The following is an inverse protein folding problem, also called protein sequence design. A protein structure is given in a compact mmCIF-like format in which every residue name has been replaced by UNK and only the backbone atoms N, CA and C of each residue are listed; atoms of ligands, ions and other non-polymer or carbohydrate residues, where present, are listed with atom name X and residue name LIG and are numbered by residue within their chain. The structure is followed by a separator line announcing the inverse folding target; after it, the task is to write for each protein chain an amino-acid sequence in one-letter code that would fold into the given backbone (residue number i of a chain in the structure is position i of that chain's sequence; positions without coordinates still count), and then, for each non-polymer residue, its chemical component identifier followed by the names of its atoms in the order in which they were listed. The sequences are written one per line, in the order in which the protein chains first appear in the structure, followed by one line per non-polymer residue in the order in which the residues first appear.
data_IF_568142348303
#
_entry.id   IF_568142348303
#
_cell.length_a   1.000
_cell.length_b   1.000
_cell.length_c   1.000
_cell.angle_alpha   90.00
_cell.angle_beta   90.00
_cell.angle_gamma   90.00
#
_symmetry.space_group_name_H-M   'P 1'
#
loop_
_entity.id
_entity.type
_entity.pdbx_description
1 polymer ?
#
# COMPACT_ATOMS: atom_id res chain seq x y z
N UNK A 1 -12.81 24.47 -10.18
CA UNK A 1 -13.46 25.18 -8.98
C UNK A 1 -12.31 24.98 -7.46
N UNK A 2 -11.40 25.77 -7.40
CA UNK A 2 -10.06 25.02 -6.72
C UNK A 2 -10.31 24.88 -4.67
N UNK A 3 -11.42 25.63 -4.69
CA UNK A 3 -12.04 25.57 -3.21
C UNK A 3 -12.65 23.82 -2.82
N UNK A 4 -13.57 23.50 -4.00
CA UNK A 4 -13.80 22.35 -4.00
C UNK A 4 -12.64 21.23 -3.84
N UNK A 5 -11.69 21.09 -4.72
CA UNK A 5 -10.48 20.55 -4.72
C UNK A 5 -9.46 20.39 -3.95
N UNK A 6 -9.00 21.30 -3.03
CA UNK A 6 -8.73 21.94 -1.76
C UNK A 6 -9.11 20.10 -0.76
N UNK A 7 -10.30 21.26 -0.68
CA UNK A 7 -11.73 20.17 0.25
C UNK A 7 -11.81 18.68 0.54
N UNK A 8 -12.16 18.33 -1.11
CA UNK A 8 -11.57 16.87 -1.33
C UNK A 8 -10.13 16.35 -0.84
N UNK A 9 -9.11 17.08 -1.60
CA UNK A 9 -7.85 16.48 -1.17
C UNK A 9 -7.50 16.44 0.91
N UNK A 10 -8.20 17.30 1.56
CA UNK A 10 -8.55 17.43 2.97
C UNK A 10 -8.74 16.45 3.55
N UNK A 11 -10.09 16.27 2.47
CA UNK A 11 -11.04 14.65 3.14
C UNK A 11 -10.53 13.71 2.67
N UNK A 12 -9.84 13.60 1.83
CA UNK A 12 -9.10 12.46 1.40
C UNK A 12 -7.64 12.04 2.54
N UNK A 13 -7.03 12.69 2.73
CA UNK A 13 -6.02 12.68 3.51
C UNK A 13 -6.40 12.57 5.07
N UNK A 14 -7.67 12.63 5.40
CA UNK A 14 -8.49 12.48 6.63
C UNK A 14 -8.81 11.15 6.32
N UNK A 15 -9.65 10.87 5.48
CA UNK A 15 -9.84 9.34 5.24
C UNK A 15 -8.93 8.49 4.88
N UNK A 16 -7.58 8.81 4.70
CA UNK A 16 -6.67 8.44 4.78
C UNK A 16 -5.57 7.67 6.23
N UNK A 17 -6.05 8.84 7.36
CA UNK A 17 -5.91 8.51 8.44
C UNK A 17 -6.68 8.04 8.90
N UNK A 18 -7.99 7.67 8.88
CA UNK A 18 -9.26 6.75 9.40
C UNK A 18 -8.79 5.22 8.47
N UNK A 19 -8.49 5.66 7.77
CA UNK A 19 -7.75 3.83 6.75
C UNK A 19 -6.83 3.31 7.45
N UNK A 20 -5.77 3.92 7.51
CA UNK A 20 -4.65 3.88 8.48
C UNK A 20 -5.19 3.21 9.85
N UNK A 21 -5.97 3.63 10.76
CA UNK A 21 -6.61 3.44 12.17
C UNK A 21 -7.10 1.67 12.03
N UNK A 22 -8.45 2.16 11.10
CA UNK A 22 -8.72 0.62 10.90
C UNK A 22 -7.41 -0.55 10.55
N UNK A 23 -6.91 -0.30 9.60
CA UNK A 23 -5.72 -1.44 9.51
C UNK A 23 -4.88 -1.65 10.46
N UNK A 24 -4.17 -0.74 11.32
CA UNK A 24 -3.44 -0.76 12.19
C UNK A 24 -4.72 -1.43 13.46
N UNK A 25 -5.84 -1.47 13.81
CA UNK A 25 -6.55 -2.77 14.66
C UNK A 25 -6.85 -3.66 13.84
N UNK A 26 -7.23 -3.96 12.83
CA UNK A 26 -7.05 -4.97 12.25
C UNK A 26 -5.46 -5.71 11.58
N UNK A 27 -4.47 -5.22 11.79
CA UNK A 27 -3.10 -5.88 12.04
C UNK A 27 -2.80 -6.12 13.16
N UNK A 28 -3.07 -6.05 14.24
CA UNK A 28 -3.31 -6.02 15.55
C UNK A 28 -4.07 -7.63 16.12
N UNK A 29 -5.14 -7.20 15.62
CA UNK A 29 -6.34 -8.84 16.08
C UNK A 29 -6.67 -9.77 14.73
N UNK A 30 -6.72 -9.60 13.53
CA UNK A 30 -7.20 -9.98 12.37
C UNK A 30 -6.02 -11.00 11.94
N UNK A 31 -4.66 -10.62 11.67
CA UNK A 31 -3.39 -11.08 11.01
C UNK A 31 -3.05 -12.22 11.50
N UNK A 32 -3.18 -13.11 13.18
CA UNK A 32 -3.13 -13.90 13.71
C UNK A 32 -4.07 -15.36 12.77
N UNK A 33 -5.38 -14.85 13.18
CA UNK A 33 -6.07 -16.12 12.56
C UNK A 33 -6.63 -15.82 11.02
N UNK A 34 -6.07 -15.08 10.11
CA UNK A 34 -5.66 -14.97 8.83
C UNK A 34 -4.75 -16.12 8.38
N UNK A 35 -4.11 -16.21 8.77
CA UNK A 35 -2.59 -17.12 8.53
C UNK A 35 -3.10 -18.32 9.33
N UNK A 36 -3.62 -18.62 10.49
CA UNK A 36 -3.76 -19.66 10.71
C UNK A 36 -5.32 -20.44 9.96
N UNK A 37 -5.83 -19.95 9.59
CA UNK A 37 -6.53 -20.28 8.68
C UNK A 37 -6.38 -20.82 7.20
N UNK A 38 -5.17 -20.36 6.51
CA UNK A 38 -4.54 -20.65 5.33
C UNK A 38 -3.51 -21.90 5.55
N UNK A 39 -2.67 -22.19 6.51
CA UNK A 39 -1.70 -23.22 7.03
C UNK A 39 -1.81 -23.24 8.30
N UNK A 40 -1.71 -24.61 8.49
CA UNK A 40 -1.20 -25.52 9.76
C UNK A 40 0.21 -25.27 9.85
N UNK A 41 1.33 -24.84 9.02
CA UNK A 41 2.75 -25.15 8.86
C UNK A 41 3.13 -23.61 10.16
N UNK A 42 3.62 -24.52 11.55
CA UNK A 42 3.89 -22.94 12.36
C UNK A 42 4.99 -22.11 11.98
N UNK A 43 6.16 -22.45 11.22
CA UNK A 43 7.01 -21.58 11.14
C UNK A 43 6.88 -20.65 9.56
N UNK A 44 5.86 -21.23 8.77
CA UNK A 44 5.34 -20.30 7.62
C UNK A 44 4.24 -19.19 8.26
N UNK A 45 3.63 -19.61 9.38
CA UNK A 45 2.60 -18.89 10.42
C UNK A 45 2.83 -17.90 10.34
N UNK A 46 4.30 -18.13 10.92
CA UNK A 46 4.68 -17.17 12.25
C UNK A 46 5.58 -15.83 11.65
N UNK A 47 6.66 -16.41 10.29
CA UNK A 47 7.12 -15.66 10.01
C UNK A 47 6.26 -14.72 8.84
N UNK A 48 4.74 -14.95 8.39
CA UNK A 48 3.99 -14.58 7.44
C UNK A 48 3.52 -13.48 8.26
N UNK A 49 2.40 -13.88 10.17
CA UNK A 49 2.58 -12.70 11.09
C UNK A 49 3.22 -11.65 10.89
N UNK A 50 4.50 -12.15 11.38
CA UNK A 50 5.85 -10.72 11.91
C UNK A 50 5.77 -9.66 10.78
N UNK A 51 5.73 -10.49 9.51
CA UNK A 51 5.77 -9.40 8.56
C UNK A 51 4.66 -8.67 8.26
N UNK A 52 3.32 -9.20 8.17
CA UNK A 52 2.02 -8.85 7.46
C UNK A 52 1.36 -7.41 8.99
N UNK A 53 1.44 -8.49 10.56
CA UNK A 53 1.58 -7.09 11.45
C UNK A 53 2.11 -5.94 11.41
N UNK A 54 4.14 -5.80 11.09
CA UNK A 54 4.87 -4.91 11.13
C UNK A 54 4.10 -3.68 9.69
N UNK A 55 3.68 -4.35 8.33
CA UNK A 55 3.68 -3.48 7.25
C UNK A 55 2.02 -2.77 8.08
N UNK A 56 1.20 -3.55 8.70
CA UNK A 56 -0.21 -3.22 8.93
C UNK A 56 -0.40 -1.91 9.98
N UNK A 57 0.63 -2.50 11.16
CA UNK A 57 1.31 -1.13 11.97
C UNK A 57 1.70 -0.24 11.88
N UNK A 58 2.27 -0.15 10.94
CA UNK A 58 3.45 1.25 10.28
C UNK A 58 2.89 1.73 8.96
N UNK A 59 1.66 1.09 8.77
CA UNK A 59 1.09 1.41 7.10
C UNK A 59 0.50 2.86 6.89
N UNK A 60 0.94 3.71 7.64
CA UNK A 60 0.43 5.09 7.58
C UNK A 60 1.42 5.61 6.75
N UNK A 61 2.83 4.94 6.23
CA UNK A 61 3.60 5.53 5.33
C UNK A 61 3.39 5.29 3.93
N UNK A 62 2.43 3.93 3.78
CA UNK A 62 1.67 3.40 2.41
C UNK A 62 0.40 4.01 2.08
N UNK A 63 -0.38 4.83 3.30
CA UNK A 63 -1.68 5.59 3.14
C UNK A 63 -1.53 7.21 2.76
N UNK A 64 -0.63 7.49 3.25
CA UNK A 64 -0.55 8.86 2.95
C UNK A 64 0.48 9.02 1.58
N UNK A 65 1.48 7.72 0.82
CA UNK A 65 2.11 7.93 -0.49
C UNK A 65 1.13 7.56 -0.80
N UNK A 66 0.33 7.12 -0.85
CA UNK A 66 -0.79 6.41 -2.44
C UNK A 66 -1.73 7.50 -2.76
N UNK A 67 -1.89 8.14 -1.35
CA UNK A 67 -2.79 9.10 -1.54
C UNK A 67 -2.67 10.23 -1.91
N UNK A 68 -1.11 11.01 -1.77
CA UNK A 68 -0.70 12.00 -1.66
C UNK A 68 -0.42 11.71 -3.63
N UNK A 69 0.61 10.74 -4.09
CA UNK A 69 0.50 10.28 -5.34
C UNK A 69 -1.20 10.30 -6.10
N UNK A 70 -1.95 9.76 -5.98
CA UNK A 70 -3.47 9.88 -6.48
C UNK A 70 -3.57 11.30 -6.76
N UNK A 71 -3.27 12.48 -5.59
CA UNK A 71 -3.42 13.69 -5.63
C UNK A 71 -2.55 14.49 -7.00
N UNK A 72 -1.05 14.14 -7.10
CA UNK A 72 -0.04 14.81 -7.81
C UNK A 72 -0.75 14.26 -9.26
N UNK A 73 -1.11 12.81 -9.72
CA UNK A 73 -1.59 12.38 -10.64
C UNK A 73 -3.31 13.05 -11.13
N UNK A 74 -4.08 13.34 -10.46
CA UNK A 74 -5.64 14.29 -10.16
C UNK A 74 -4.96 15.55 -10.98
N UNK A 75 -3.77 16.16 -10.34
CA UNK A 75 -3.43 17.41 -11.23
C UNK A 75 -2.70 17.47 -12.11
N UNK A 76 -2.42 16.39 -12.88
CA UNK A 76 -2.14 15.57 -14.07
C UNK A 76 -0.51 15.81 -14.12
N UNK A 77 0.28 15.66 -12.69
CA UNK A 77 1.29 16.11 -12.33
C UNK A 77 1.57 14.62 -12.07
N UNK A 78 1.59 13.62 -12.89
CA UNK A 78 2.07 11.93 -13.01
C UNK A 78 3.67 11.82 -12.76
N UNK A 79 4.55 12.77 -13.54
CA UNK A 79 5.62 12.48 -13.06
C UNK A 79 5.90 12.75 -12.20
N UNK A 80 5.87 13.77 -11.35
CA UNK A 80 6.12 13.55 -9.81
C UNK A 80 5.56 12.62 -8.94
N UNK A 81 4.32 12.02 -9.08
CA UNK A 81 4.26 10.82 -8.35
C UNK A 81 5.22 9.59 -9.10
N UNK A 82 5.37 9.83 -10.07
CA UNK A 82 6.47 8.47 -10.19
C UNK A 82 7.76 8.64 -9.76
N UNK A 83 8.34 9.82 -9.71
CA UNK A 83 9.89 10.07 -8.94
C UNK A 83 9.36 10.03 -7.20
N UNK A 84 8.52 9.82 -7.09
CA UNK A 84 7.93 9.90 -5.47
C UNK A 84 8.56 8.43 -5.29
N UNK A 85 7.81 7.52 -6.23
CA UNK A 85 7.57 6.18 -6.34
C UNK A 85 8.64 5.68 -6.14
N UNK A 86 9.75 5.84 -7.20
CA UNK A 86 11.13 5.53 -7.90
C UNK A 86 11.70 5.49 -6.27
N UNK A 87 12.08 6.96 -5.38
CA UNK A 87 12.48 7.30 -4.74
C UNK A 87 12.02 6.15 -3.22
N UNK A 88 11.16 6.01 -2.88
CA UNK A 88 10.56 4.81 -2.35
C UNK A 88 11.21 3.65 -2.32
N UNK A 89 11.10 2.86 -3.64
CA UNK A 89 11.65 1.70 -4.55
C UNK A 89 13.19 1.77 -4.48
N UNK A 90 13.66 2.92 -4.81
CA UNK A 90 15.32 2.65 -4.58
C UNK A 90 15.64 2.34 -2.79
N UNK A 91 15.23 3.16 -2.04
CA UNK A 91 15.36 2.83 -0.80
C UNK A 91 14.73 1.86 -0.24
N UNK A 92 13.84 1.18 -0.64
CA UNK A 92 13.80 -0.53 -0.24
C UNK A 92 14.83 -1.67 -1.25
N UNK A 93 15.23 -1.04 -2.47
CA UNK A 93 16.10 -1.78 -3.12
C UNK A 93 17.55 -2.17 -2.21
N UNK A 94 17.54 -0.64 -1.66
CA UNK A 94 18.92 -0.49 -0.87
C UNK A 94 18.95 -1.11 0.59
N UNK A 95 17.89 -0.99 1.14
CA UNK A 95 17.46 -1.12 2.21
C UNK A 95 17.17 -3.13 2.69
N UNK A 96 16.49 -3.11 1.91
CA UNK A 96 16.26 -4.94 1.78
C UNK A 96 17.75 -6.06 1.93
N UNK A 97 18.87 -5.37 1.32
CA UNK A 97 19.95 -6.40 1.79
C UNK A 97 20.74 -6.15 3.02
N UNK A 98 20.55 -5.30 3.26
CA UNK A 98 21.22 -4.52 4.55
C UNK A 98 20.32 -4.93 5.55
N UNK A 99 19.09 -5.18 5.65
CA UNK A 99 18.08 -5.36 7.09
C UNK A 99 17.48 -7.37 6.80
N UNK A 100 18.05 -7.72 5.69
CA UNK A 100 17.71 -9.15 5.60
C UNK A 100 19.27 -9.66 5.45
N UNK A 101 20.23 -9.73 5.03
CA UNK A 101 21.21 -10.15 5.37
C UNK A 101 22.67 -9.54 6.50
N UNK A 102 22.29 -8.23 6.75
CA UNK A 102 22.81 -8.16 7.81
C UNK A 102 24.28 -7.74 7.67
N UNK A 103 23.99 -6.15 7.32
CA UNK A 103 25.57 -5.78 7.08
C UNK A 103 26.09 -5.59 7.98
N UNK A 104 25.86 -5.44 9.41
CA UNK A 104 26.05 -4.74 10.82
C UNK A 104 26.26 -5.74 12.03
N UNK A 105 26.74 -6.55 11.68
CA UNK A 105 26.71 -8.11 12.80
C UNK A 105 25.47 -8.61 13.72
N UNK A 106 24.35 -7.65 13.86
CA UNK A 106 23.05 -8.19 13.68
C UNK A 106 21.83 -7.57 12.97
N UNK A 107 21.41 -9.37 12.31
CA UNK A 107 20.91 -9.49 11.18
C UNK A 107 18.99 -9.37 11.85
N UNK A 108 18.12 -8.42 11.78
CA UNK A 108 17.22 -8.07 11.54
C UNK A 108 16.45 -9.23 10.84
N UNK A 109 16.30 -10.65 11.35
CA UNK A 109 15.90 -11.51 11.10
C UNK A 109 14.92 -11.42 9.73
N UNK A 110 15.75 -11.92 8.29
CA UNK A 110 14.72 -12.49 7.13
C UNK A 110 13.99 -11.50 6.90
N UNK A 111 12.48 -12.25 6.94
CA UNK A 111 10.97 -11.94 7.00
C UNK A 111 10.84 -10.12 7.52
N UNK A 112 11.38 -10.01 8.75
CA UNK A 112 10.81 -8.89 9.63
C UNK A 112 11.77 -8.21 9.05
N UNK A 113 13.43 -7.99 8.56
CA UNK A 113 14.39 -6.74 7.96
C UNK A 113 13.45 -6.03 6.50
N UNK A 114 12.64 -7.13 5.49
CA UNK A 114 12.15 -6.79 4.47
C UNK A 114 10.82 -5.97 4.96
N UNK A 115 10.38 -6.30 6.09
CA UNK A 115 8.98 -5.60 6.05
C UNK A 115 9.28 -4.28 6.84
N UNK A 116 10.31 -4.21 7.62
CA UNK A 116 10.86 -2.96 8.04
C UNK A 116 11.88 -2.02 6.99
N UNK A 117 12.14 -2.32 6.00
CA UNK A 117 13.16 -2.03 4.71
C UNK A 117 11.71 -1.66 3.95
N UNK A 118 10.56 -1.89 3.77
CA UNK A 118 9.18 -1.67 2.74
C UNK A 118 8.72 -0.28 3.64
N UNK A 119 9.03 -0.57 4.74
CA UNK A 119 7.66 0.50 5.70
C UNK A 119 8.48 2.28 5.44
N UNK A 120 10.04 1.55 5.82
CA UNK A 120 10.95 2.74 5.42
C UNK A 120 11.09 3.24 4.30
N UNK A 121 11.09 2.54 2.98
CA UNK A 121 10.74 3.14 1.63
C UNK A 121 9.02 3.84 1.49
N UNK A 122 8.35 3.37 1.96
CA UNK A 122 6.68 3.80 2.15
C UNK A 122 6.85 4.99 2.86
N UNK A 123 7.48 5.59 3.58
CA UNK A 123 7.81 7.07 4.51
C UNK A 123 8.53 7.19 3.90
N UNK A 124 9.64 6.92 3.08
CA UNK A 124 10.46 7.98 2.11
C UNK A 124 9.35 8.53 0.81
N UNK A 125 8.74 7.65 0.64
CA UNK A 125 7.97 8.24 -0.81
C UNK A 125 6.62 8.64 -0.51
N UNK A 126 6.50 8.63 0.87
CA UNK A 126 5.24 10.12 1.42
C UNK A 126 5.65 11.09 1.97
N UNK A 127 6.83 11.08 2.13
CA UNK A 127 7.39 12.36 2.75
C UNK A 127 7.61 13.30 0.92
N UNK A 128 8.27 12.60 -0.10
CA UNK A 128 8.54 12.76 -1.15
C UNK A 128 7.10 13.87 -1.99
N UNK A 129 6.18 12.65 -1.72
CA UNK A 129 5.05 12.76 -2.14
C UNK A 129 4.18 14.11 -1.60
N UNK A 130 4.21 14.10 -0.52
CA UNK A 130 4.02 15.49 0.61
C UNK A 130 4.71 16.92 0.14
N UNK A 131 5.92 16.71 0.10
CA UNK A 131 6.58 17.73 -0.45
C UNK A 131 6.28 18.56 -1.62
N UNK A 132 6.41 17.43 -2.71
CA UNK A 132 5.71 17.86 -3.83
C UNK A 132 4.23 18.20 -3.99
N UNK A 133 3.32 17.88 -3.83
CA UNK A 133 2.12 18.35 -3.14
C UNK A 133 2.21 20.15 -2.59
N UNK A 134 3.03 19.77 -2.03
CA UNK A 134 2.95 21.14 -0.52
C UNK A 134 4.09 22.06 -1.49
N UNK A 135 4.87 21.87 -2.32
CA UNK A 135 5.79 23.05 -3.25
C UNK A 135 5.46 23.19 -4.58
N UNK A 136 5.36 21.52 -4.97
CA UNK A 136 5.47 22.21 -6.66
C UNK A 136 3.66 21.67 -7.02
N UNK A 137 2.92 21.60 -6.22
CA UNK A 137 1.35 21.64 -6.76
C UNK A 137 0.53 23.00 -6.67
N UNK A 138 0.53 23.85 -7.48
CA UNK A 138 -0.49 25.41 -7.28
C UNK A 138 -1.46 24.98 -7.08
N UNK A 139 -1.99 23.49 -7.94
CA UNK A 139 -3.58 23.06 -7.95
C UNK A 139 -4.59 22.85 -6.83
N UNK A 140 -3.34 22.48 -5.68
CA UNK A 140 -3.78 21.96 -4.35
C UNK A 140 -3.14 22.64 -3.64
N UNK A 141 -3.80 23.46 -2.45
CA UNK A 141 -3.45 24.26 -1.63
C UNK A 141 -3.91 23.30 -0.50
N UNK A 142 -3.05 23.04 0.27
CA UNK A 142 -3.02 21.68 1.30
C UNK A 142 -3.08 22.80 2.86
N UNK A 143 -4.41 23.29 3.30
CA UNK A 143 -4.55 23.91 4.68
C UNK A 143 -5.40 23.09 5.90
N UNK A 144 -5.03 22.28 7.05
CA UNK A 144 -5.52 22.13 7.94
C UNK A 144 -6.19 23.13 8.85
N UNK A 145 -5.94 24.45 8.78
CA UNK A 145 -6.62 25.53 9.21
C UNK A 145 -7.96 25.92 9.02
N UNK A 146 -9.03 25.02 10.00
CA UNK A 146 -10.58 25.34 9.61
C UNK A 146 -10.90 23.90 9.24
N UNK A 147 -10.37 22.82 9.35
CA UNK A 147 -10.48 21.83 8.21
C UNK A 147 -11.85 21.34 9.52
N UNK A 148 -12.72 21.04 8.45
CA UNK A 148 -14.24 20.22 8.65
C UNK A 148 -14.42 18.78 7.80
N UNK A 149 -14.73 18.00 8.51
CA UNK A 149 -14.74 16.97 7.48
C UNK A 149 -16.37 17.14 7.17
N UNK A 150 -16.15 16.64 5.77
CA UNK A 150 -17.68 17.14 4.95
C UNK A 150 -18.43 15.58 4.49
N UNK A 151 -19.34 14.98 5.53
CA UNK A 151 -19.97 13.82 4.90
C UNK A 151 -20.47 13.90 3.09
N UNK A 152 -20.87 15.09 2.50
CA UNK A 152 -21.12 14.90 1.46
C UNK A 152 -19.98 14.71 0.31
N UNK A 153 -18.22 15.21 0.76
CA UNK A 153 -17.65 14.76 0.08
C UNK A 153 -17.16 13.52 0.01
N UNK A 154 -16.91 12.85 1.57
CA UNK A 154 -16.73 11.49 1.75
C UNK A 154 -17.77 10.54 0.95
N UNK A 155 -18.96 10.65 1.04
CA UNK A 155 -19.56 10.25 0.06
C UNK A 155 -19.84 10.07 -1.12
N UNK A 156 -19.41 11.16 -2.03
CA UNK A 156 -18.87 11.31 -2.83
C UNK A 156 -17.71 10.51 -3.48
N UNK A 157 -16.44 10.01 -2.58
CA UNK A 157 -15.62 9.60 -2.43
C UNK A 157 -15.76 8.35 -2.63
N UNK A 158 -16.66 7.38 -1.82
CA UNK A 158 -16.48 5.92 -1.53
C UNK A 158 -17.70 5.69 -2.59
N UNK A 159 -18.68 6.92 -3.61
CA UNK A 159 -19.37 6.42 -4.10
C UNK A 159 -18.80 5.82 -6.09
N UNK A 160 -17.50 6.58 -5.97
CA UNK A 160 -16.69 6.64 -7.49
C UNK A 160 -15.31 5.43 -6.60
N UNK A 161 -14.55 5.36 -5.44
CA UNK A 161 -14.11 4.59 -5.16
C UNK A 161 -14.48 2.95 -4.99
N UNK A 162 -15.56 2.79 -4.43
CA UNK A 162 -16.50 1.79 -3.85
C UNK A 162 -16.48 0.56 -5.22
N UNK A 163 -16.53 0.82 -6.44
CA UNK A 163 -16.31 -0.25 -7.42
C UNK A 163 -14.75 -0.65 -7.54
N UNK A 164 -13.60 0.00 -7.30
CA UNK A 164 -12.81 0.01 -7.81
C UNK A 164 -11.94 -0.68 -6.61
N UNK A 165 -13.09 -0.29 -4.91
CA UNK A 165 -12.42 -1.64 -3.41
C UNK A 165 -13.24 -2.85 -3.90
N UNK A 166 -14.09 -3.44 -4.53
CA UNK A 166 -14.89 -4.34 -4.89
C UNK A 166 -14.18 -4.90 -5.92
N UNK A 167 -13.84 -4.54 -7.01
CA UNK A 167 -12.95 -5.41 -8.06
C UNK A 167 -11.56 -5.56 -6.86
N UNK A 168 -10.93 -5.14 -6.35
CA UNK A 168 -9.44 -5.29 -5.55
C UNK A 168 -10.07 -6.07 -4.81
N UNK A 169 -11.13 -6.23 -4.00
CA UNK A 169 -11.76 -7.16 -2.97
C UNK A 169 -11.85 -8.83 -3.63
N UNK A 170 -12.53 -8.80 -4.51
CA UNK A 170 -12.98 -10.20 -5.72
C UNK A 170 -11.49 -10.66 -5.96
N UNK A 171 -10.54 -9.85 -6.35
CA UNK A 171 -8.86 -10.24 -6.67
C UNK A 171 -8.27 -11.30 -5.59
N UNK A 172 -8.22 -10.34 -4.49
CA UNK A 172 -8.15 -10.64 -3.46
C UNK A 172 -8.41 -12.21 -2.84
N UNK A 173 -9.82 -12.14 -2.70
CA UNK A 173 -10.55 -13.53 -2.30
C UNK A 173 -10.49 -14.78 -3.10
N UNK A 174 -10.27 -13.98 -4.29
CA UNK A 174 -9.86 -15.29 -5.43
C UNK A 174 -8.52 -15.83 -5.24
N UNK A 175 -7.80 -15.08 -4.73
CA UNK A 175 -6.17 -15.64 -4.54
C UNK A 175 -6.44 -15.84 -3.15
N UNK A 176 -6.75 -15.96 -2.42
CA UNK A 176 -7.41 -16.32 -0.95
C UNK A 176 -7.67 -18.24 -1.07
N UNK A 177 -8.61 -18.15 -1.73
CA UNK A 177 -9.61 -19.34 -2.39
C UNK A 177 -8.17 -20.21 -2.97
N UNK A 178 -8.12 -19.88 -3.89
CA UNK A 178 -6.75 -20.37 -4.54
C UNK A 178 -5.68 -20.89 -3.55
N UNK A 179 -5.20 -20.12 -2.65
CA UNK A 179 -4.07 -20.64 -1.83
C UNK A 179 -4.72 -22.07 -0.77
N UNK A 180 -5.95 -21.50 -0.64
CA UNK A 180 -6.92 -22.86 0.27
C UNK A 180 -6.82 -23.97 -0.57
N UNK A 181 -6.83 -23.99 -1.53
CA UNK A 181 -7.14 -25.29 -2.68
C UNK A 181 -5.89 -25.95 -2.66
N UNK A 182 -4.73 -24.72 -3.10
CA UNK A 182 -3.74 -25.36 -3.39
C UNK A 182 -2.83 -26.09 -2.67
N UNK A 183 -2.85 -25.30 -1.18
CA UNK A 183 -2.27 -25.85 0.23
C UNK A 183 -3.18 -27.50 0.86
N UNK A 184 -3.89 -27.91 0.60
CA UNK A 184 -4.37 -29.16 0.26
C UNK A 184 -3.62 -30.12 -0.55
N UNK A 185 -2.95 -29.58 -1.71
CA UNK A 185 -2.26 -30.69 -2.79
C UNK A 185 -0.79 -30.54 -1.91
N UNK A 186 0.06 -29.64 -1.94
CA UNK A 186 0.95 -29.05 -1.50
C UNK A 186 1.57 -27.96 -1.45
N UNK A 187 2.68 -26.96 -0.29
CA UNK A 187 3.01 -26.15 -0.44
C UNK A 187 4.06 -25.38 -1.59
N UNK A 188 4.07 -26.42 -2.54
CA UNK A 188 5.12 -26.51 -3.59
C UNK A 188 4.14 -25.53 -4.50
N UNK A 189 2.85 -25.98 -4.53
CA UNK A 189 1.84 -25.63 -5.53
C UNK A 189 1.46 -24.26 -5.30
N UNK A 190 1.91 -23.93 -4.12
CA UNK A 190 1.46 -22.33 -3.23
C UNK A 190 2.60 -21.45 -4.10
N UNK A 191 3.97 -22.36 -3.56
CA UNK A 191 4.85 -21.25 -4.51
C UNK A 191 4.79 -21.28 -5.62
N UNK A 192 4.46 -22.06 -6.66
CA UNK A 192 4.43 -21.80 -7.95
C UNK A 192 3.63 -21.26 -8.24
N UNK A 193 1.92 -21.05 -7.64
CA UNK A 193 0.98 -19.87 -8.11
C UNK A 193 1.68 -18.82 -7.54
N UNK A 194 2.52 -17.93 -6.94
CA UNK A 194 3.04 -17.34 -6.56
C UNK A 194 3.90 -16.58 -7.77
N UNK A 195 4.79 -17.36 -8.46
CA UNK A 195 5.55 -17.45 -9.21
C UNK A 195 4.70 -16.95 -10.59
N UNK A 196 3.74 -17.67 -10.71
CA UNK A 196 2.76 -17.44 -12.42
C UNK A 196 2.35 -15.68 -11.98
N UNK A 197 2.10 -15.80 -10.39
CA UNK A 197 1.37 -13.97 -10.46
C UNK A 197 2.01 -13.10 -10.42
N UNK A 198 3.62 -13.77 -10.24
CA UNK A 198 4.51 -12.50 -10.49
C UNK A 198 4.45 -11.86 -11.84
N UNK A 199 4.70 -13.24 -12.45
CA UNK A 199 4.95 -13.00 -14.47
C UNK A 199 3.47 -12.12 -14.91
N UNK A 200 2.55 -12.78 -14.68
CA UNK A 200 1.36 -12.64 -15.15
C UNK A 200 1.03 -10.98 -14.94
N UNK A 201 1.41 -10.29 -13.72
CA UNK A 201 1.57 -8.74 -13.58
C UNK A 201 2.73 -8.09 -14.28
N UNK A 202 3.84 -8.46 -14.44
CA UNK A 202 4.79 -7.79 -15.04
C UNK A 202 4.29 -7.93 -16.86
N UNK A 203 3.90 -8.72 -17.31
CA UNK A 203 3.01 -9.06 -18.51
C UNK A 203 1.49 -7.68 -18.62
N UNK A 204 1.59 -7.75 -17.22
CA UNK A 204 -0.21 -7.20 -17.65
C UNK A 204 0.53 -5.25 -16.99
N UNK A 205 1.53 -5.63 -16.05
CA UNK A 205 1.75 -3.96 -15.85
C UNK A 205 1.79 -2.50 -17.25
N UNK A 206 2.27 -2.87 -18.41
CA UNK A 206 1.94 -2.04 -19.58
C UNK A 206 0.74 -1.28 -20.07
N UNK A 207 -0.31 -2.82 -19.26
CA UNK A 207 -1.80 -2.09 -19.78
C UNK A 207 -2.45 -1.68 -18.76
N UNK A 208 -1.82 -1.07 -17.10
CA UNK A 208 -2.20 -0.57 -16.01
C UNK A 208 -1.83 0.46 -16.10
N UNK A 209 -0.26 0.37 -16.55
CA UNK A 209 0.07 1.88 -17.30
C UNK A 209 -0.75 2.92 -18.11
N UNK A 210 -1.26 2.41 -19.08
CA UNK A 210 -2.04 3.05 -20.14
C UNK A 210 -3.34 2.79 -19.30
N UNK A 211 -3.56 2.49 -18.83
CA UNK A 211 -5.01 2.64 -18.03
C UNK A 211 -5.03 3.90 -16.95
N UNK A 212 -3.61 4.07 -16.46
CA UNK A 212 -3.55 5.39 -15.53
C UNK A 212 -3.04 6.30 -15.92
N UNK A 213 -2.95 6.11 -17.34
CA UNK A 213 -2.42 7.51 -18.01
C UNK A 213 -3.35 7.81 -18.93
N UNK A 214 -4.49 7.16 -19.40
CA UNK A 214 -5.95 7.56 -19.83
C UNK A 214 -6.89 8.38 -19.07
N UNK A 215 -6.82 7.91 -17.63
CA UNK A 215 -7.52 8.45 -16.90
C UNK A 215 -7.20 9.82 -16.00
#
# INVERSE_FOLDING_TARGET
NQYRANKTAENGLFLALCSYLVFLVLGLTVVRPYFYAQTADADIAEQGIRYLTICCVLSLGMFMQVMNEKLLAATSRTTLSMISQLVGAIVNIILDPIFIFGYCGEALSGTTGAAVATVIGQFCGAGMTLYFNTRKNPDIQISFKGFRPSAKAIGRIYTVGLPSIAMQCVGSLMTFGMNLILMAFSATAVAVFGVYFKLQSFVFMPIFGLNNGMV
#
